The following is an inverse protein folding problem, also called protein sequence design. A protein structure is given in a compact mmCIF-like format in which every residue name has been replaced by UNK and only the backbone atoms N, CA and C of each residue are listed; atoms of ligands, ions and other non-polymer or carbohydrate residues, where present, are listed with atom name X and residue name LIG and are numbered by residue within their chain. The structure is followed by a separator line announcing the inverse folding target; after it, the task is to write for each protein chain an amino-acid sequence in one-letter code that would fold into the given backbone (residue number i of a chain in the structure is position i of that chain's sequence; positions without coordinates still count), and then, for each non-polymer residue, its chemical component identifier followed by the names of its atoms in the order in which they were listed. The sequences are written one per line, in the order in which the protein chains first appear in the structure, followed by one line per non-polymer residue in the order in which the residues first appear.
data_IF_063828995740
#
_entry.id   IF_063828995740
#
_cell.length_a   1.000
_cell.length_b   1.000
_cell.length_c   1.000
_cell.angle_alpha   90.00
_cell.angle_beta   90.00
_cell.angle_gamma   90.00
#
_symmetry.space_group_name_H-M   'P 1'
#
loop_
_entity.id
_entity.type
_entity.pdbx_description
1 polymer ?
#
# COMPACT_ATOMS: atom_id res chain seq x y z
N UNK A 1 -14.27 20.68 63.36
CA UNK A 1 -13.49 20.61 62.21
C UNK A 1 -13.96 19.53 61.19
N UNK A 2 -14.70 18.49 61.91
CA UNK A 2 -14.84 17.18 60.48
C UNK A 2 -15.19 17.50 59.29
N UNK A 3 -16.44 18.09 59.76
CA UNK A 3 -17.30 18.65 58.50
C UNK A 3 -16.44 18.86 57.26
N UNK A 4 -15.50 20.19 57.45
CA UNK A 4 -15.31 21.05 56.81
C UNK A 4 -13.91 20.02 56.05
N UNK A 5 -13.45 19.13 56.76
CA UNK A 5 -12.17 18.47 56.79
C UNK A 5 -12.88 17.32 55.55
N UNK A 6 -14.29 17.18 55.24
CA UNK A 6 -15.05 16.27 55.01
C UNK A 6 -15.38 16.63 53.40
N UNK A 7 -15.50 17.70 53.39
CA UNK A 7 -15.73 18.56 52.18
C UNK A 7 -14.57 19.03 50.97
N UNK A 8 -13.48 18.85 51.94
CA UNK A 8 -12.12 19.18 51.28
C UNK A 8 -11.70 17.72 50.47
N UNK A 9 -12.06 16.99 50.99
CA UNK A 9 -11.44 15.57 50.89
C UNK A 9 -12.33 14.93 49.51
N UNK A 10 -13.66 15.39 49.91
CA UNK A 10 -14.31 15.23 48.30
C UNK A 10 -13.74 16.36 47.29
N UNK A 11 -13.19 17.28 47.24
CA UNK A 11 -13.21 18.36 46.24
C UNK A 11 -11.87 17.73 45.69
N UNK A 12 -11.21 17.68 46.32
CA UNK A 12 -9.83 17.14 46.06
C UNK A 12 -9.54 15.68 45.33
N UNK A 13 -10.14 14.84 45.27
CA UNK A 13 -10.50 13.57 44.45
C UNK A 13 -11.45 14.29 43.05
N UNK A 14 -12.04 14.89 43.37
CA UNK A 14 -12.84 15.67 41.93
C UNK A 14 -11.83 16.29 40.98
N UNK A 15 -11.12 17.33 41.03
CA UNK A 15 -9.96 17.87 41.14
C UNK A 15 -9.09 17.19 40.75
N UNK A 16 -8.31 16.05 40.91
CA UNK A 16 -7.52 14.93 40.51
C UNK A 16 -7.67 14.60 38.97
N UNK A 17 -9.28 13.92 39.66
CA UNK A 17 -9.69 13.11 38.42
C UNK A 17 -9.65 14.19 36.99
N UNK A 18 -10.22 15.14 37.26
CA UNK A 18 -10.33 16.33 36.20
C UNK A 18 -8.24 16.76 35.52
N UNK A 19 -7.50 16.78 37.08
CA UNK A 19 -5.85 17.07 35.96
C UNK A 19 -6.09 15.73 35.41
N UNK A 20 -6.04 14.66 35.48
CA UNK A 20 -5.64 13.25 35.10
C UNK A 20 -5.99 13.32 33.80
N UNK A 21 -7.43 13.81 33.76
CA UNK A 21 -8.05 13.14 32.37
C UNK A 21 -7.66 14.70 31.55
N UNK A 22 -7.74 15.91 32.48
CA UNK A 22 -6.95 16.76 31.18
C UNK A 22 -5.61 16.32 30.55
N UNK A 23 -4.69 15.69 31.46
CA UNK A 23 -3.75 15.01 31.24
C UNK A 23 -3.40 14.34 29.96
N UNK A 24 -4.16 13.10 29.99
CA UNK A 24 -4.45 11.94 29.36
C UNK A 24 -5.43 12.86 28.14
N UNK A 25 -5.78 13.69 27.89
CA UNK A 25 -6.28 14.24 26.61
C UNK A 25 -5.38 14.77 25.82
N UNK A 26 -4.46 15.34 26.50
CA UNK A 26 -3.16 15.99 26.03
C UNK A 26 -1.81 15.18 25.68
N UNK A 27 -1.57 14.39 26.01
CA UNK A 27 -0.65 12.85 25.59
C UNK A 27 -1.68 12.67 24.53
N UNK A 28 -3.40 11.84 24.51
CA UNK A 28 -3.81 11.19 23.84
C UNK A 28 -3.95 12.34 22.06
N UNK A 29 -4.16 13.55 22.19
CA UNK A 29 -3.64 14.50 21.07
C UNK A 29 -2.68 14.38 20.63
N UNK A 30 -1.09 14.11 21.45
CA UNK A 30 0.07 14.42 20.71
C UNK A 30 0.20 13.15 19.85
N UNK A 31 -0.26 11.46 20.61
CA UNK A 31 0.00 10.56 20.41
C UNK A 31 -1.08 10.74 18.71
N UNK A 32 -2.00 11.24 18.77
CA UNK A 32 -3.00 11.17 17.54
C UNK A 32 -2.15 12.12 16.35
N UNK A 33 -1.46 13.12 16.89
CA UNK A 33 -0.58 13.54 15.71
C UNK A 33 0.37 12.90 15.20
N UNK A 34 0.92 12.56 15.94
CA UNK A 34 2.31 11.28 15.68
C UNK A 34 2.37 10.16 14.92
N UNK A 35 0.58 9.74 15.14
CA UNK A 35 0.49 8.40 14.40
C UNK A 35 -0.12 9.58 12.94
N UNK A 36 -0.70 10.21 12.95
CA UNK A 36 -1.29 10.95 11.85
C UNK A 36 -0.04 11.26 10.84
N UNK A 37 0.91 11.95 11.00
CA UNK A 37 2.02 12.40 10.50
C UNK A 37 3.07 11.03 10.21
N UNK A 38 2.88 10.03 11.11
CA UNK A 38 3.91 9.08 11.08
C UNK A 38 3.42 7.76 9.34
N UNK A 39 1.97 8.22 9.29
CA UNK A 39 1.21 7.62 8.10
C UNK A 39 1.47 5.82 8.41
N UNK A 40 1.35 5.37 9.25
CA UNK A 40 1.13 3.78 9.57
C UNK A 40 0.73 2.83 8.49
N UNK A 41 1.34 2.30 8.21
CA UNK A 41 1.28 1.26 6.50
C UNK A 41 0.44 0.54 7.33
N UNK A 42 -1.15 0.22 7.62
CA UNK A 42 -1.59 -0.93 8.25
C UNK A 42 -1.97 -1.49 6.76
N UNK A 43 -1.18 -2.93 6.66
CA UNK A 43 -1.19 -3.63 5.86
C UNK A 43 -2.90 -4.25 5.62
N UNK A 44 -3.55 -3.52 4.37
CA UNK A 44 -5.35 -3.74 4.13
C UNK A 44 -5.98 -3.87 4.97
N UNK A 45 -6.52 -2.89 5.95
CA UNK A 45 -8.37 -2.92 6.21
C UNK A 45 -7.83 -2.40 7.28
N UNK A 46 -7.37 -1.67 8.26
CA UNK A 46 -7.67 -1.37 9.76
C UNK A 46 -7.92 0.28 9.53
N UNK A 47 -7.65 0.94 8.71
CA UNK A 47 -7.81 2.85 8.35
C UNK A 47 -8.64 2.89 7.50
N UNK A 48 -9.89 3.30 7.65
CA UNK A 48 -11.04 3.45 6.23
C UNK A 48 -10.40 4.69 5.56
N UNK A 49 -9.22 4.86 5.52
CA UNK A 49 -9.02 5.64 4.45
C UNK A 49 -8.87 4.82 2.83
N UNK A 50 -9.81 5.82 1.71
CA UNK A 50 -9.83 4.99 0.30
C UNK A 50 -8.50 4.71 0.36
N UNK A 51 -8.03 3.35 -0.10
CA UNK A 51 -7.24 2.72 -0.45
C UNK A 51 -7.00 3.47 -2.02
N UNK A 52 -6.14 4.43 -1.81
CA UNK A 52 -5.97 5.80 -3.08
C UNK A 52 -6.16 5.02 -3.87
N UNK A 53 -5.90 5.43 -5.12
CA UNK A 53 -5.64 5.26 -6.89
C UNK A 53 -4.10 4.51 -6.75
N UNK A 54 -3.63 3.49 -7.23
CA UNK A 54 -2.71 2.79 -7.16
C UNK A 54 -1.92 3.09 -8.89
N UNK A 55 -0.82 3.36 -9.26
CA UNK A 55 -0.43 3.08 -10.30
C UNK A 55 1.16 2.22 -10.07
N UNK A 56 1.33 1.46 -10.88
CA UNK A 56 2.01 0.57 -11.47
C UNK A 56 2.46 0.59 -12.68
N UNK A 57 4.09 0.71 -12.51
CA UNK A 57 4.70 0.65 -13.83
C UNK A 57 5.74 -1.15 -13.52
N UNK A 58 4.75 -1.94 -14.91
CA UNK A 58 5.59 -2.97 -14.97
C UNK A 58 6.89 -3.22 -15.84
N UNK A 59 8.21 -3.62 -15.64
CA UNK A 59 9.04 -3.50 -16.37
C UNK A 59 9.36 -4.55 -16.57
N UNK A 60 9.37 -5.41 -17.88
CA UNK A 60 9.55 -6.78 -18.23
C UNK A 60 10.69 -6.72 -18.74
N UNK A 61 11.65 -7.34 -19.10
CA UNK A 61 12.82 -7.73 -19.66
C UNK A 61 12.67 -9.19 -20.46
N UNK A 62 12.71 -8.64 -21.91
CA UNK A 62 12.18 -9.61 -22.66
C UNK A 62 13.66 -9.86 -23.63
N UNK A 63 14.81 -9.80 -23.18
CA UNK A 63 15.64 -9.75 -23.82
C UNK A 63 16.34 -11.37 -24.28
N UNK A 64 17.20 -11.55 -24.62
CA UNK A 64 17.96 -12.96 -25.01
C UNK A 64 17.92 -13.50 -23.77
N UNK A 65 18.51 -13.07 -23.06
CA UNK A 65 18.50 -14.01 -21.61
C UNK A 65 17.40 -14.49 -21.09
N UNK A 66 16.32 -13.58 -20.95
CA UNK A 66 15.24 -14.29 -20.32
C UNK A 66 14.24 -15.56 -21.50
N UNK A 67 15.09 -15.21 -22.43
CA UNK A 67 14.45 -16.70 -23.06
C UNK A 67 14.83 -18.26 -22.47
N UNK A 68 15.79 -18.29 -21.45
CA UNK A 68 16.09 -19.33 -20.92
C UNK A 68 15.39 -19.93 -20.26
N UNK A 69 15.62 -21.55 -20.06
CA UNK A 69 14.66 -22.79 -19.08
C UNK A 69 14.45 -21.54 -17.68
N UNK A 70 13.31 -21.52 -17.24
CA UNK A 70 13.12 -21.29 -15.61
C UNK A 70 14.01 -22.48 -14.51
N UNK A 71 14.60 -21.89 -14.18
CA UNK A 71 14.95 -22.58 -13.08
C UNK A 71 14.21 -23.16 -11.96
N UNK A 72 14.61 -24.95 -12.29
CA UNK A 72 13.86 -25.88 -11.55
C UNK A 72 12.90 -26.37 -12.25
N UNK A 73 12.88 -26.11 -13.12
CA UNK A 73 11.28 -26.56 -14.34
C UNK A 73 11.89 -28.01 -14.57
N UNK A 74 11.43 -29.42 -14.35
CA UNK A 74 11.48 -30.51 -14.70
C UNK A 74 10.46 -31.40 -15.68
N UNK A 75 10.78 -30.73 -17.19
CA UNK A 75 9.68 -31.28 -17.94
C UNK A 75 8.69 -29.73 -18.54
N UNK A 76 8.97 -29.78 -19.83
CA UNK A 76 8.30 -28.40 -20.22
C UNK A 76 8.71 -27.09 -19.83
N UNK A 77 9.90 -26.88 -19.95
CA UNK A 77 10.31 -25.81 -19.26
C UNK A 77 9.71 -24.70 -19.78
N UNK A 78 9.03 -23.52 -18.92
CA UNK A 78 8.83 -22.30 -19.51
C UNK A 78 9.66 -21.44 -19.41
N UNK A 79 9.80 -20.26 -20.05
CA UNK A 79 11.26 -19.68 -20.19
C UNK A 79 10.85 -18.92 -19.27
N UNK A 80 11.78 -18.23 -18.38
CA UNK A 80 11.77 -17.37 -17.72
C UNK A 80 11.28 -16.27 -18.10
N UNK A 81 10.85 -15.29 -19.06
CA UNK A 81 9.92 -14.89 -19.46
C UNK A 81 9.08 -14.53 -19.28
N UNK A 82 7.86 -16.38 -19.36
CA UNK A 82 6.75 -16.68 -19.20
C UNK A 82 6.23 -17.03 -17.97
N UNK A 83 7.22 -17.31 -16.84
CA UNK A 83 7.25 -17.15 -15.42
C UNK A 83 7.07 -15.97 -15.02
N UNK A 84 7.95 -14.67 -15.62
CA UNK A 84 7.49 -13.27 -15.15
C UNK A 84 6.38 -12.76 -15.41
N UNK A 85 5.78 -13.23 -16.79
CA UNK A 85 4.83 -12.21 -17.41
C UNK A 85 3.37 -12.94 -16.56
N UNK A 86 3.67 -14.07 -15.87
CA UNK A 86 2.68 -14.64 -15.57
C UNK A 86 2.36 -14.34 -14.72
N UNK A 87 3.49 -14.27 -13.36
CA UNK A 87 3.05 -13.32 -12.06
C UNK A 87 2.82 -11.67 -12.32
N UNK A 88 3.42 -11.05 -13.26
CA UNK A 88 2.92 -10.09 -14.06
C UNK A 88 1.15 -9.49 -13.92
N UNK A 89 0.28 -10.56 -14.38
CA UNK A 89 -0.41 -11.03 -15.06
C UNK A 89 -1.32 -10.81 -13.61
N UNK A 90 -0.87 -11.95 -12.45
CA UNK A 90 -1.16 -11.79 -11.15
C UNK A 90 -1.16 -10.64 -10.32
N UNK A 91 -0.39 -9.68 -10.72
CA UNK A 91 -0.55 -8.23 -9.83
C UNK A 91 -1.61 -7.19 -10.66
N UNK A 92 -1.93 -7.45 -12.00
CA UNK A 92 -2.54 -6.51 -12.89
C UNK A 92 -3.96 -6.90 -12.26
N UNK A 93 -4.25 -8.39 -12.18
CA UNK A 93 -5.61 -8.41 -11.50
C UNK A 93 -5.99 -7.93 -10.03
N UNK A 94 -5.15 -7.98 -9.65
CA UNK A 94 -5.52 -6.96 -8.42
C UNK A 94 -5.81 -5.21 -8.57
N UNK A 95 -5.38 -4.73 -9.12
CA UNK A 95 -5.79 -3.72 -9.56
C UNK A 95 -7.30 -3.50 -10.14
N UNK A 96 -7.85 -2.55 -9.31
CA UNK A 96 -9.41 -1.84 -9.74
C UNK A 96 -9.44 -0.47 -10.36
N UNK A 97 -9.89 -0.66 -11.52
CA UNK A 97 -10.00 0.47 -12.31
C UNK A 97 -11.11 1.59 -11.85
N UNK A 98 -11.89 1.34 -11.27
CA UNK A 98 -13.03 1.79 -10.79
C UNK A 98 -12.58 2.74 -9.68
N UNK A 99 -11.81 2.49 -8.62
CA UNK A 99 -10.59 3.45 -7.86
C UNK A 99 -9.66 3.79 -8.25
N UNK A 100 -9.50 4.04 -9.83
CA UNK A 100 -8.56 4.89 -10.25
C UNK A 100 -7.16 4.34 -10.52
N UNK A 101 -6.72 3.03 -10.16
CA UNK A 101 -5.53 2.00 -10.36
C UNK A 101 -5.50 2.06 -11.95
N UNK A 102 -4.18 2.13 -12.08
CA UNK A 102 -3.49 2.03 -13.56
C UNK A 102 -2.38 1.70 -13.54
N UNK A 103 -1.78 0.88 -14.59
CA UNK A 103 -0.92 0.28 -15.15
C UNK A 103 -0.06 0.75 -16.25
N UNK A 104 1.29 0.57 -16.15
CA UNK A 104 2.36 1.36 -17.41
C UNK A 104 2.59 -0.07 -18.11
N UNK A 105 3.52 -0.11 -18.86
CA UNK A 105 4.22 -1.21 -19.40
C UNK A 105 5.56 -0.91 -19.83
N UNK A 106 6.84 -1.50 -19.56
CA UNK A 106 7.89 -1.35 -20.06
C UNK A 106 8.85 -2.29 -20.75
N UNK A 107 9.23 -2.77 -21.76
CA UNK A 107 9.84 -3.64 -21.95
C UNK A 107 11.69 -3.07 -21.76
N UNK A 108 12.26 -4.24 -21.18
CA UNK A 108 14.14 -4.20 -21.06
C UNK A 108 14.66 -4.47 -22.08
N UNK A 109 14.82 -5.36 -23.11
CA UNK A 109 15.23 -6.04 -23.77
C UNK A 109 16.25 -5.34 -24.34
N UNK A 110 15.94 -4.24 -24.98
CA UNK A 110 17.46 -3.27 -25.28
C UNK A 110 16.69 -2.57 -26.63
N UNK A 111 16.83 -1.12 -26.81
CA UNK A 111 16.74 -0.13 -25.98
C UNK A 111 15.44 -0.48 -24.91
N UNK A 112 15.46 0.15 -23.73
CA UNK A 112 13.88 0.25 -23.02
C UNK A 112 13.25 1.28 -23.84
N UNK A 113 11.86 0.39 -23.70
CA UNK A 113 10.72 0.49 -24.80
C UNK A 113 9.04 0.88 -23.69
N UNK A 114 9.14 2.02 -23.74
CA UNK A 114 7.27 2.22 -22.90
C UNK A 114 6.55 1.38 -24.47
N UNK A 115 5.63 0.51 -23.27
CA UNK A 115 5.01 -0.44 -24.65
C UNK A 115 3.71 0.30 -24.15
N UNK A 116 3.59 0.41 -23.25
CA UNK A 116 1.90 1.37 -22.61
C UNK A 116 2.08 2.24 -21.38
N UNK A 117 2.58 3.70 -22.19
CA UNK A 117 2.87 4.94 -21.39
C UNK A 117 1.79 6.08 -22.19
N UNK A 118 1.56 6.96 -20.93
CA UNK A 118 1.54 7.03 -19.79
C UNK A 118 0.79 5.52 -19.43
N UNK A 119 0.71 5.87 -18.12
CA UNK A 119 -0.22 4.54 -17.19
C UNK A 119 -1.75 4.75 -17.76
N UNK A 120 -2.60 3.66 -17.54
CA UNK A 120 -4.03 3.76 -18.02
C UNK A 120 -4.63 2.62 -17.41
N UNK A 121 -5.87 3.51 -17.50
CA UNK A 121 -6.86 2.16 -16.58
C UNK A 121 -7.26 1.28 -17.38
N UNK A 122 -6.84 0.99 -18.73
CA UNK A 122 -7.42 0.70 -19.82
C UNK A 122 -6.55 -0.76 -19.89
N UNK A 123 -6.52 -1.99 -19.34
CA UNK A 123 -5.63 -2.82 -19.74
C UNK A 123 -6.31 -3.73 -19.92
N UNK A 124 -6.55 -3.26 -21.13
CA UNK A 124 -7.32 -4.29 -22.23
C UNK A 124 -6.65 -4.06 -23.60
N UNK A 125 -6.11 -3.10 -24.07
CA UNK A 125 -5.39 -2.40 -25.01
C UNK A 125 -4.00 -3.10 -25.17
N UNK A 126 -3.28 -3.49 -24.02
CA UNK A 126 -2.03 -3.71 -24.16
C UNK A 126 -1.92 -4.73 -24.64
N UNK A 127 -2.25 -5.65 -25.03
CA UNK A 127 -1.92 -7.24 -25.38
C UNK A 127 -1.99 -7.28 -27.16
N UNK A 128 -2.13 -5.87 -27.89
CA UNK A 128 -2.07 -5.86 -29.27
C UNK A 128 -0.65 -5.22 -30.18
N UNK A 129 0.13 -4.86 -28.96
CA UNK A 129 1.83 -4.38 -29.19
C UNK A 129 2.51 -4.90 -29.12
N UNK A 130 2.33 -6.29 -29.13
CA UNK A 130 3.33 -7.48 -28.42
C UNK A 130 3.36 -8.24 -29.62
N UNK A 131 3.13 -8.36 -30.80
CA UNK A 131 2.95 -9.27 -31.84
C UNK A 131 3.99 -8.51 -32.86
#
# INVERSE_FOLDING_TARGET
MRFVMEAYRQQRRRLRLEQWLLLAVRCVLIALIAVGVARPMFGGGAAGGERGSREVYLLVDNGIASATAAPGSDGEAASELAVSVERALGQLRGLDPARGDRAALISLGGPARGVVLPATADMGAGGAAAA
#
